data_IF_061603172201
#
_entry.id   IF_061603172201
#
_cell.length_a   1.000
_cell.length_b   1.000
_cell.length_c   1.000
_cell.angle_alpha   90.00
_cell.angle_beta   90.00
_cell.angle_gamma   90.00
#
_symmetry.space_group_name_H-M   'P 1'
#
loop_
_entity.id
_entity.type
_entity.pdbx_description
1 polymer ?
#
# COMPACT_ATOMS: atom_id res chain seq x y z
N UNK A 1 53.24 11.30 -1.32
CA UNK A 1 51.85 11.89 -0.85
C UNK A 1 51.10 12.69 -1.28
N UNK A 2 50.95 12.24 -2.48
CA UNK A 2 49.51 13.07 -3.05
C UNK A 2 48.77 12.75 -4.08
N UNK A 3 48.82 11.10 -4.16
CA UNK A 3 47.87 10.04 -5.40
C UNK A 3 46.30 9.35 -4.49
N UNK A 4 45.84 10.11 -3.73
CA UNK A 4 44.88 9.26 -2.81
C UNK A 4 43.78 9.77 -3.13
N UNK A 5 43.97 11.30 -3.00
CA UNK A 5 42.84 12.62 -2.93
C UNK A 5 42.45 13.22 -3.93
N UNK A 6 42.60 12.67 -4.77
CA UNK A 6 42.34 12.84 -6.73
C UNK A 6 40.59 11.85 -6.81
N UNK A 7 40.68 10.82 -6.54
CA UNK A 7 40.10 9.57 -6.88
C UNK A 7 38.70 9.62 -6.37
N UNK A 8 38.83 9.86 -4.83
CA UNK A 8 37.20 10.49 -3.90
C UNK A 8 36.50 11.10 -4.48
N UNK A 9 37.32 12.90 -4.71
CA UNK A 9 36.15 13.35 -5.59
C UNK A 9 35.93 13.43 -6.66
N UNK A 10 36.19 12.64 -7.84
CA UNK A 10 36.12 12.26 -8.97
C UNK A 10 34.63 11.26 -8.88
N UNK A 11 34.48 10.78 -7.94
CA UNK A 11 33.18 9.70 -7.56
C UNK A 11 32.19 10.75 -6.92
N UNK A 12 32.27 11.40 -6.01
CA UNK A 12 31.20 13.19 -5.47
C UNK A 12 30.72 13.19 -6.74
N UNK A 13 31.45 13.68 -7.71
CA UNK A 13 30.80 14.74 -8.89
C UNK A 13 30.40 13.58 -10.02
N UNK A 14 30.31 12.36 -9.64
CA UNK A 14 29.25 11.27 -10.53
C UNK A 14 27.84 11.39 -10.14
N UNK A 15 27.91 11.67 -8.95
CA UNK A 15 26.34 12.03 -8.62
C UNK A 15 26.03 13.28 -9.17
N UNK A 16 25.93 13.81 -10.14
CA UNK A 16 24.42 14.43 -10.47
C UNK A 16 23.82 14.03 -10.41
N UNK A 17 22.64 15.20 -10.14
CA UNK A 17 21.05 14.50 -9.75
C UNK A 17 20.47 13.99 -10.78
N UNK A 18 20.24 12.61 -10.54
CA UNK A 18 19.73 12.76 -11.78
C UNK A 18 18.59 12.97 -12.22
N UNK A 19 18.87 13.38 -13.46
CA UNK A 19 17.47 14.10 -14.49
C UNK A 19 16.24 13.44 -14.90
N UNK A 20 15.68 14.17 -13.10
CA UNK A 20 13.96 13.35 -12.60
C UNK A 20 13.51 13.62 -14.29
N UNK A 21 13.05 12.22 -15.32
CA UNK A 21 12.19 12.84 -16.21
C UNK A 21 11.17 13.57 -16.09
N UNK A 22 10.63 14.56 -17.39
CA UNK A 22 9.80 15.66 -17.17
C UNK A 22 8.21 14.88 -17.23
N UNK A 23 8.41 13.26 -17.72
CA UNK A 23 7.18 12.56 -17.30
C UNK A 23 6.98 12.59 -16.30
N UNK A 24 7.80 11.99 -15.53
CA UNK A 24 7.52 11.29 -14.01
C UNK A 24 7.02 12.93 -12.46
N UNK A 25 7.57 14.28 -12.70
CA UNK A 25 7.13 15.21 -12.55
C UNK A 25 5.55 15.30 -12.65
N UNK A 26 5.06 15.58 -14.27
CA UNK A 26 3.92 15.46 -14.46
C UNK A 26 2.56 14.17 -13.66
N UNK A 27 3.61 13.45 -13.65
CA UNK A 27 2.50 11.92 -13.32
C UNK A 27 2.00 12.50 -11.11
N UNK A 28 3.47 12.96 -10.74
CA UNK A 28 3.50 13.31 -9.74
C UNK A 28 2.35 14.05 -8.99
N UNK A 29 2.24 15.33 -10.23
CA UNK A 29 1.69 16.46 -9.74
C UNK A 29 0.06 16.11 -10.07
N UNK A 30 -0.05 15.08 -11.02
CA UNK A 30 -1.27 14.52 -11.50
C UNK A 30 -1.96 13.95 -9.86
N UNK A 31 -1.13 13.40 -9.57
CA UNK A 31 -1.49 12.13 -8.52
C UNK A 31 -1.90 13.13 -6.82
N UNK A 32 -1.19 14.04 -6.89
CA UNK A 32 -1.09 14.96 -5.67
C UNK A 32 -2.45 16.11 -6.06
N UNK A 33 -2.78 16.20 -6.96
CA UNK A 33 -4.16 16.85 -7.54
C UNK A 33 -5.25 15.70 -7.25
N UNK A 34 -4.96 14.70 -7.58
CA UNK A 34 -6.67 13.26 -7.39
C UNK A 34 -6.40 13.29 -5.35
N UNK A 35 -5.25 13.57 -5.20
CA UNK A 35 -5.34 12.96 -3.49
C UNK A 35 -5.16 13.91 -3.02
N UNK A 36 -5.54 16.02 -3.42
CA UNK A 36 -5.73 16.80 -2.57
C UNK A 36 -7.67 16.85 -3.15
N UNK A 37 -8.11 16.29 -4.11
CA UNK A 37 -9.56 16.32 -4.34
C UNK A 37 -9.83 15.90 -3.61
N UNK A 38 -9.61 14.14 -2.98
CA UNK A 38 -10.58 13.29 -2.28
C UNK A 38 -10.17 14.02 -1.16
N UNK A 39 -8.82 14.95 -0.55
CA UNK A 39 -8.65 15.15 1.24
C UNK A 39 -9.65 16.38 1.54
N UNK A 40 -10.12 17.08 0.51
CA UNK A 40 -10.89 18.50 0.32
C UNK A 40 -12.24 17.83 0.47
N UNK A 41 -12.55 16.57 -0.53
CA UNK A 41 -14.10 15.94 -0.65
C UNK A 41 -14.45 15.37 0.83
N UNK A 42 -13.32 14.26 1.15
CA UNK A 42 -13.41 13.41 2.11
C UNK A 42 -13.39 13.86 3.79
N UNK A 43 -12.47 14.60 3.81
CA UNK A 43 -11.77 15.41 4.67
C UNK A 43 -10.92 13.59 5.92
N UNK A 44 -10.15 12.80 5.02
CA UNK A 44 -9.76 11.67 5.62
C UNK A 44 -8.84 11.37 6.49
N UNK A 45 -8.38 11.34 7.50
CA UNK A 45 -7.79 10.54 7.93
C UNK A 45 -6.51 9.86 6.91
N UNK A 46 -5.62 10.80 6.94
CA UNK A 46 -4.36 9.77 6.03
C UNK A 46 -3.66 8.75 6.75
N UNK A 47 -3.47 7.69 6.28
CA UNK A 47 -2.77 6.15 6.52
C UNK A 47 -2.00 6.02 5.35
N UNK A 48 -0.85 5.17 5.91
CA UNK A 48 0.20 5.01 7.08
C UNK A 48 0.03 6.49 8.22
N UNK A 49 0.03 7.01 8.96
CA UNK A 49 0.71 7.86 9.94
C UNK A 49 1.97 7.95 9.73
N UNK A 50 2.81 9.21 9.74
CA UNK A 50 4.48 9.12 9.94
C UNK A 50 4.91 8.73 11.20
N UNK A 51 3.92 8.22 12.70
CA UNK A 51 4.47 8.22 13.88
C UNK A 51 4.79 6.44 13.63
N UNK A 52 3.68 5.99 13.01
CA UNK A 52 3.71 4.27 12.99
C UNK A 52 4.91 3.95 12.61
N UNK A 53 6.30 4.45 11.92
CA UNK A 53 7.68 3.67 10.94
C UNK A 53 8.37 3.76 12.53
N UNK A 54 8.03 4.50 13.61
CA UNK A 54 8.99 4.35 14.15
C UNK A 54 9.10 3.58 15.93
N UNK A 55 7.95 2.65 15.77
CA UNK A 55 7.18 2.10 16.90
C UNK A 55 6.33 0.92 16.80
N UNK A 56 6.47 0.17 17.61
CA UNK A 56 5.45 -0.83 17.74
C UNK A 56 3.74 -0.40 17.78
N UNK A 57 3.27 -0.78 16.64
CA UNK A 57 2.09 -0.77 16.71
C UNK A 57 1.02 -1.88 17.04
N UNK A 58 -0.06 -1.26 17.82
CA UNK A 58 -0.88 -2.39 18.36
C UNK A 58 -2.07 -2.33 18.02
N UNK A 59 -2.82 -3.12 18.26
CA UNK A 59 -4.62 -3.09 17.61
C UNK A 59 -5.33 -1.78 18.56
N UNK A 60 -4.72 -1.76 19.17
CA UNK A 60 -5.35 -0.65 19.69
C UNK A 60 -5.01 1.13 19.18
N UNK A 61 -3.66 0.52 18.92
CA UNK A 61 -3.17 2.17 18.22
C UNK A 61 -4.46 2.95 16.85
N UNK A 62 -4.30 1.34 15.96
CA UNK A 62 -5.03 1.22 15.17
C UNK A 62 -6.32 1.72 15.17
N UNK A 63 -7.49 1.11 16.23
CA UNK A 63 -8.44 1.12 16.93
C UNK A 63 -9.08 3.14 17.24
N UNK A 64 -8.07 3.10 17.96
CA UNK A 64 -8.16 4.74 18.39
C UNK A 64 -8.03 5.81 17.08
N UNK A 65 -7.26 5.64 16.11
CA UNK A 65 -6.76 6.42 14.63
C UNK A 65 -7.82 6.40 13.74
N UNK A 66 -8.39 4.68 13.53
CA UNK A 66 -9.22 4.68 12.23
C UNK A 66 -10.77 4.86 12.80
N UNK A 67 -10.91 3.95 14.39
CA UNK A 67 -12.63 3.83 14.47
C UNK A 67 -12.96 4.91 14.92
N UNK A 68 -12.27 5.52 16.20
CA UNK A 68 -12.43 6.46 17.60
C UNK A 68 -12.53 8.31 16.94
N UNK A 69 -12.65 8.02 15.58
CA UNK A 69 -12.54 9.83 14.84
C UNK A 69 -13.83 9.95 14.53
N UNK A 70 -14.89 9.64 15.07
CA UNK A 70 -16.39 10.12 14.81
C UNK A 70 -16.67 9.57 13.42
N UNK A 71 -16.47 8.45 12.84
CA UNK A 71 -16.68 8.12 11.39
C UNK A 71 -16.02 8.73 10.35
N UNK A 72 -14.71 9.63 10.57
CA UNK A 72 -14.18 9.87 9.36
C UNK A 72 -13.52 8.91 8.66
N UNK A 73 -13.70 9.58 7.28
CA UNK A 73 -13.09 8.33 6.07
C UNK A 73 -11.40 7.94 6.75
N UNK A 74 -11.14 7.20 5.82
CA UNK A 74 -9.51 7.06 5.64
C UNK A 74 -9.33 6.88 3.88
N UNK A 75 -8.04 7.96 4.08
CA UNK A 75 -7.29 7.30 2.79
C UNK A 75 -6.23 7.17 2.21
N UNK A 76 -5.64 5.53 1.62
CA UNK A 76 -4.87 5.03 1.87
C UNK A 76 -4.52 4.61 0.33
N UNK A 77 -3.34 4.84 0.06
CA UNK A 77 -2.42 3.64 -1.10
C UNK A 77 -2.52 2.15 -0.57
N UNK A 78 -3.49 1.44 -1.79
CA UNK A 78 -3.54 -0.06 -1.80
C UNK A 78 -3.37 -0.82 -2.82
N UNK A 79 -2.63 -1.61 -2.61
CA UNK A 79 -2.49 -2.80 -3.60
C UNK A 79 -3.75 -3.99 -3.74
N UNK A 80 -4.42 -4.06 -4.62
CA UNK A 80 -5.79 -4.70 -4.71
C UNK A 80 -5.40 -6.06 -4.79
N UNK A 81 -5.73 -7.00 -3.55
CA UNK A 81 -5.17 -8.26 -3.83
C UNK A 81 -6.61 -9.59 -4.08
N UNK A 82 -7.35 -9.06 -4.11
CA UNK A 82 -8.75 -10.07 -4.79
C UNK A 82 -10.31 -9.25 -4.62
N UNK A 83 -11.42 -9.53 -4.97
CA UNK A 83 -12.59 -9.38 -5.05
C UNK A 83 -13.38 -10.10 -4.84
N UNK A 84 -14.26 -10.52 -3.35
CA UNK A 84 -14.74 -11.64 -3.26
C UNK A 84 -16.49 -11.26 -3.43
N UNK A 85 -17.28 -12.05 -3.27
CA UNK A 85 -18.59 -11.83 -3.25
C UNK A 85 -19.58 -12.81 -2.22
N UNK A 86 -20.10 -12.09 -1.41
CA UNK A 86 -20.93 -13.30 -0.43
C UNK A 86 -22.57 -12.70 -0.49
N UNK A 87 -23.11 -13.93 -1.00
CA UNK A 87 -24.73 -13.94 -1.00
C UNK A 87 -24.51 -12.43 -1.91
N UNK A 88 -25.67 -11.19 -2.02
CA UNK A 88 -25.56 -10.49 -2.34
C UNK A 88 -24.27 -9.06 -2.50
N UNK A 89 -23.42 -9.13 -1.56
CA UNK A 89 -22.46 -7.75 -0.72
C UNK A 89 -21.56 -8.35 -1.78
N UNK A 90 -20.49 -7.33 -2.14
CA UNK A 90 -19.22 -7.47 -2.90
C UNK A 90 -18.60 -6.90 -1.21
N UNK A 91 -16.80 -7.31 -1.98
CA UNK A 91 -15.58 -7.00 -0.62
C UNK A 91 -14.65 -7.04 -1.81
N UNK A 92 -14.08 -5.70 -1.72
CA UNK A 92 -12.85 -5.45 -2.51
C UNK A 92 -11.72 -5.68 -1.18
N UNK A 93 -10.40 -6.46 -1.48
CA UNK A 93 -9.97 -6.71 -0.21
C UNK A 93 -8.05 -5.94 -1.18
N UNK A 94 -7.48 -4.95 0.35
CA UNK A 94 -6.39 -4.32 -0.37
C UNK A 94 -5.59 -4.59 0.63
N UNK A 95 -3.90 -4.32 0.31
CA UNK A 95 -3.59 -4.79 1.51
C UNK A 95 -2.33 -3.31 1.13
N UNK A 96 -2.24 -2.75 2.23
CA UNK A 96 -1.86 -1.12 2.68
C UNK A 96 -0.37 -1.53 3.41
N UNK A 97 0.66 -0.56 3.15
CA UNK A 97 1.69 -0.61 4.18
C UNK A 97 1.39 -0.26 5.66
N UNK A 98 2.03 -0.42 6.25
CA UNK A 98 1.56 0.11 7.90
C UNK A 98 2.56 1.49 7.83
N UNK A 99 3.44 1.23 7.23
CA UNK A 99 4.57 2.53 7.63
C UNK A 99 4.98 3.00 6.24
N UNK A 100 5.48 4.28 5.96
CA UNK A 100 6.22 4.98 4.62
C UNK A 100 7.55 4.43 4.66
N UNK A 101 8.04 3.64 5.72
CA UNK A 101 9.41 3.03 5.66
C UNK A 101 9.68 1.79 4.42
N UNK A 102 9.89 1.58 3.01
CA UNK A 102 10.71 0.83 2.32
C UNK A 102 10.73 -0.68 2.68
N UNK A 103 11.92 -0.14 4.33
CA UNK A 103 12.30 -1.48 4.82
C UNK A 103 11.38 -2.16 5.65
N UNK A 104 10.17 -1.84 5.84
CA UNK A 104 8.79 -2.37 6.83
C UNK A 104 7.86 -3.22 6.07
N UNK A 105 7.96 -4.07 6.59
CA UNK A 105 7.27 -5.05 6.04
C UNK A 105 6.06 -5.27 6.50
N UNK A 106 5.76 -4.79 7.49
CA UNK A 106 4.25 -4.94 8.13
C UNK A 106 3.10 -3.87 7.29
N UNK A 107 2.33 -4.98 7.47
CA UNK A 107 0.99 -4.65 6.31
C UNK A 107 0.17 -4.77 6.83
N UNK A 108 -1.13 -3.98 6.11
CA UNK A 108 -2.87 -3.87 7.00
C UNK A 108 -3.43 -4.62 6.20
N UNK A 109 -4.51 -5.02 5.91
CA UNK A 109 -5.70 -5.81 4.78
C UNK A 109 -6.93 -5.09 5.19
N UNK A 110 -7.10 -4.59 3.95
CA UNK A 110 -8.65 -3.78 4.30
C UNK A 110 -9.70 -4.92 3.83
N UNK A 111 -10.42 -5.08 4.22
CA UNK A 111 -12.16 -6.40 3.36
C UNK A 111 -13.05 -4.85 3.79
N UNK A 112 -13.25 -4.10 2.18
CA UNK A 112 -14.16 -3.12 2.14
C UNK A 112 -15.38 -3.55 1.41
N UNK A 113 -16.43 -3.70 2.22
CA UNK A 113 -17.48 -4.16 1.33
C UNK A 113 -18.12 -2.72 0.89
N UNK A 114 -18.60 -3.19 -0.69
CA UNK A 114 -19.05 -2.13 -1.78
C UNK A 114 -20.00 -2.89 -2.74
N UNK A 115 -20.27 -2.03 -3.62
CA UNK A 115 -21.40 -2.19 -4.00
C UNK A 115 -21.09 -3.09 -5.86
N UNK A 116 -21.92 -3.53 -6.50
CA UNK A 116 -20.92 -4.21 -8.07
C UNK A 116 -20.60 -3.32 -8.88
N UNK A 117 -20.96 -1.88 -9.23
CA UNK A 117 -20.86 -1.07 -9.80
C UNK A 117 -19.19 -0.63 -9.58
N UNK A 118 -19.18 -0.45 -7.97
CA UNK A 118 -17.58 -0.10 -7.56
C UNK A 118 -16.14 -0.86 -8.19
N UNK A 119 -16.53 -1.94 -8.05
CA UNK A 119 -15.73 -3.16 -9.09
C UNK A 119 -16.32 -3.76 -10.19
N UNK A 120 -17.43 -3.28 -10.72
CA UNK A 120 -17.30 -3.55 -12.38
C UNK A 120 -16.15 -3.65 -13.38
N UNK A 121 -15.80 -3.19 -13.52
CA UNK A 121 -14.88 -2.63 -14.12
C UNK A 121 -13.88 -3.65 -14.26
N UNK A 122 -13.02 -3.29 -12.93
CA UNK A 122 -12.12 -4.57 -12.63
C UNK A 122 -12.54 -6.01 -12.63
N UNK A 123 -13.58 -6.38 -12.57
CA UNK A 123 -14.66 -7.46 -12.43
C UNK A 123 -14.75 -8.22 -14.33
N UNK A 124 -15.21 -7.09 -14.94
CA UNK A 124 -15.90 -7.54 -16.40
C UNK A 124 -14.66 -7.12 -17.56
N UNK A 125 -13.53 -6.04 -16.84
CA UNK A 125 -11.74 -5.95 -17.53
C UNK A 125 -10.95 -6.03 -16.86
N UNK A 126 -10.55 -7.35 -16.03
CA UNK A 126 -9.71 -7.61 -15.26
C UNK A 126 -8.31 -6.83 -15.92
N UNK A 127 -7.59 -5.98 -15.10
CA UNK A 127 -6.01 -5.43 -15.49
C UNK A 127 -5.31 -6.42 -16.01
N UNK A 128 -4.82 -6.34 -17.23
CA UNK A 128 -3.62 -7.12 -17.87
C UNK A 128 -2.45 -7.73 -16.44
N UNK A 129 -2.38 -8.75 -16.45
CA UNK A 129 -1.18 -9.12 -15.50
C UNK A 129 0.13 -8.98 -15.63
N UNK A 130 0.71 -7.86 -15.50
CA UNK A 130 1.94 -7.57 -15.40
C UNK A 130 2.27 -8.41 -14.50
N UNK A 131 3.07 -8.99 -14.22
CA UNK A 131 3.85 -9.86 -12.73
C UNK A 131 4.55 -8.70 -12.26
N UNK A 132 3.54 -7.98 -11.59
CA UNK A 132 3.50 -7.36 -10.21
C UNK A 132 3.42 -7.92 -8.94
N UNK A 133 4.66 -8.48 -8.93
CA UNK A 133 4.97 -8.95 -7.14
C UNK A 133 4.54 -8.24 -6.02
N UNK A 134 3.98 -8.46 -5.30
CA UNK A 134 3.52 -7.56 -3.96
C UNK A 134 4.88 -7.17 -3.67
N UNK A 135 6.22 -8.04 -3.63
CA UNK A 135 7.20 -7.40 -3.43
C UNK A 135 7.56 -5.92 -4.20
N UNK A 136 7.03 -5.76 -5.15
CA UNK A 136 7.40 -4.33 -5.85
C UNK A 136 6.33 -3.40 -4.91
N UNK A 137 4.85 -3.78 -5.10
CA UNK A 137 4.27 -2.79 -3.78
C UNK A 137 5.19 -2.43 -2.45
N UNK A 138 5.53 -3.48 -2.00
CA UNK A 138 5.90 -3.30 -0.56
C UNK A 138 7.24 -2.60 -1.00
N UNK A 139 8.30 -2.16 -1.61
CA UNK A 139 9.25 -1.59 -2.10
C UNK A 139 8.50 0.04 -2.82
N UNK A 140 7.34 0.05 -2.51
CA UNK A 140 6.78 1.36 -2.90
C UNK A 140 7.36 1.77 -4.34
N UNK A 141 7.33 0.93 -5.44
CA UNK A 141 7.80 1.05 -7.10
C UNK A 141 5.94 1.05 -7.38
N UNK A 142 5.39 0.27 -7.27
CA UNK A 142 4.34 0.14 -7.36
C UNK A 142 3.23 0.47 -6.54
N UNK A 143 2.09 1.30 -6.99
CA UNK A 143 0.69 1.68 -6.55
C UNK A 143 -0.11 1.28 -7.12
N UNK A 144 -1.26 0.78 -7.21
CA UNK A 144 -2.63 -0.05 -7.18
C UNK A 144 -3.29 1.34 -7.83
N UNK A 145 -4.22 1.75 -6.29
CA UNK A 145 -4.80 2.27 -6.32
C UNK A 145 -4.80 3.59 -4.45
N UNK A 146 -5.75 4.36 -5.22
CA UNK A 146 -5.70 5.57 -4.04
C UNK A 146 -7.28 5.31 -3.46
N UNK A 147 -7.27 4.97 -2.17
CA UNK A 147 -8.89 4.29 -1.66
C UNK A 147 -9.51 4.86 -0.57
N UNK A 148 -10.32 5.49 -0.60
CA UNK A 148 -11.01 6.19 0.44
C UNK A 148 -12.69 4.97 0.80
N UNK A 149 -12.28 5.01 2.43
CA UNK A 149 -12.79 3.79 2.99
C UNK A 149 -13.55 4.55 4.48
N UNK A 150 -14.65 4.21 5.05
CA UNK A 150 -15.04 4.18 6.72
C UNK A 150 -14.63 3.02 6.99
N UNK A 151 -13.77 2.92 8.24
CA UNK A 151 -13.58 1.69 9.05
C UNK A 151 -14.34 1.20 10.17
N UNK A 152 -14.98 0.19 9.99
CA UNK A 152 -15.80 -0.21 11.12
C UNK A 152 -15.14 -1.22 12.40
N UNK A 153 -14.30 -2.28 12.17
CA UNK A 153 -13.50 -3.08 12.92
C UNK A 153 -12.24 -3.25 12.63
N UNK A 154 -11.56 -3.64 13.31
CA UNK A 154 -10.22 -3.90 13.36
C UNK A 154 -9.50 -4.82 14.24
N UNK A 155 -9.11 -6.25 13.66
CA UNK A 155 -8.39 -7.59 14.40
C UNK A 155 -7.12 -7.15 13.94
N UNK A 156 -6.77 -8.17 14.76
CA UNK A 156 -4.64 -8.64 14.57
C UNK A 156 -5.02 -9.88 13.96
N UNK A 157 -4.00 -10.23 13.04
CA UNK A 157 -4.22 -11.26 12.46
C UNK A 157 -2.99 -12.14 13.08
N UNK A 158 -3.48 -13.22 14.01
CA UNK A 158 -2.86 -14.12 14.70
C UNK A 158 -2.48 -15.11 13.60
N UNK A 159 -1.26 -14.91 13.12
CA UNK A 159 -0.66 -16.50 12.08
C UNK A 159 0.54 -16.81 12.79
N UNK A 160 0.50 -17.91 13.04
CA UNK A 160 2.03 -18.23 13.46
C UNK A 160 2.54 -19.07 12.05
N UNK A 161 4.07 -18.72 11.75
CA UNK A 161 4.71 -19.14 10.87
C UNK A 161 5.62 -20.11 11.33
N UNK A 162 6.10 -20.99 10.66
CA UNK A 162 6.55 -22.02 11.32
C UNK A 162 7.60 -22.73 10.38
N UNK A 163 8.95 -22.01 10.39
CA UNK A 163 10.14 -22.77 9.51
C UNK A 163 10.91 -23.35 10.37
N UNK A 164 11.10 -24.51 10.27
CA UNK A 164 12.21 -26.18 10.96
C UNK A 164 13.51 -25.82 9.70
N UNK A 165 14.00 -25.88 10.62
CA UNK A 165 15.39 -25.71 9.82
C UNK A 165 16.20 -26.92 10.76
N UNK A 166 16.82 -28.10 9.38
CA UNK A 166 18.03 -29.07 10.31
C UNK A 166 19.21 -29.19 9.82
N UNK A 167 19.87 -29.81 10.93
CA UNK A 167 21.37 -29.63 9.66
C UNK A 167 21.74 -30.79 9.15
N UNK A 168 21.88 -31.39 8.20
CA UNK A 168 22.28 -32.74 7.68
C UNK A 168 23.30 -33.76 8.84
N UNK A 169 22.57 -34.63 8.85
CA UNK A 169 22.86 -35.68 10.10
C UNK A 169 22.61 -35.18 11.40
N UNK A 170 21.75 -34.08 11.85
CA UNK A 170 21.10 -34.01 12.97
C UNK A 170 19.68 -34.16 13.43
N UNK A 171 19.24 -35.21 14.10
CA UNK A 171 18.05 -35.55 14.62
C UNK A 171 16.81 -34.35 15.26
N UNK A 172 17.93 -33.37 15.49
CA UNK A 172 16.86 -31.87 15.98
C UNK A 172 16.71 -31.53 14.82
N UNK A 173 15.36 -30.63 15.08
CA UNK A 173 14.67 -29.28 14.27
C UNK A 173 14.79 -28.20 15.24
N UNK A 174 15.30 -27.13 14.87
CA UNK A 174 15.39 -25.86 15.21
C UNK A 174 13.70 -25.48 14.67
N UNK A 175 12.73 -25.14 15.35
CA UNK A 175 11.70 -24.10 14.81
C UNK A 175 11.68 -22.67 15.17
N UNK A 176 11.95 -22.04 13.81
CA UNK A 176 11.95 -20.23 14.30
C UNK A 176 10.05 -20.24 13.96
N UNK A 177 9.47 -19.36 14.80
CA UNK A 177 8.15 -19.69 15.20
C UNK A 177 7.90 -17.60 14.58
N UNK A 178 7.34 -17.43 13.61
CA UNK A 178 7.45 -15.75 13.61
C UNK A 178 5.76 -15.70 13.30
N UNK A 179 5.17 -14.47 14.04
CA UNK A 179 3.85 -13.79 13.75
C UNK A 179 4.37 -12.46 13.35
N UNK A 180 4.41 -12.55 11.90
CA UNK A 180 4.09 -11.51 11.31
C UNK A 180 3.00 -10.05 11.61
N UNK A 181 3.03 -8.59 11.89
CA UNK A 181 2.33 -8.00 12.28
C UNK A 181 1.31 -7.60 11.04
N UNK A 182 0.09 -8.45 11.09
CA UNK A 182 -0.58 -8.63 10.18
C UNK A 182 -1.96 -7.86 10.99
N UNK A 183 -2.61 -6.57 10.39
CA UNK A 183 -3.97 -6.80 10.67
C UNK A 183 -5.21 -7.00 9.78
N UNK A 184 -6.39 -7.00 10.36
CA UNK A 184 -7.42 -7.17 9.31
C UNK A 184 -8.67 -5.87 9.51
N UNK A 185 -8.69 -4.94 8.48
CA UNK A 185 -9.43 -4.27 8.97
C UNK A 185 -10.39 -3.91 7.88
N UNK A 186 -11.94 -4.29 8.69
CA UNK A 186 -13.05 -3.97 7.85
C UNK A 186 -14.19 -2.56 7.74
N UNK A 187 -14.57 -2.58 6.86
CA UNK A 187 -15.24 -1.29 6.92
C UNK A 187 -15.92 -1.51 5.09
N UNK A 188 -16.28 0.10 4.89
CA UNK A 188 -17.19 0.16 3.97
C UNK A 188 -16.32 0.99 2.38
N UNK A 189 -15.86 0.60 1.44
CA UNK A 189 -15.89 1.48 0.72
C UNK A 189 -16.55 2.39 -0.12
N UNK A 190 -15.76 3.69 -0.46
CA UNK A 190 -16.58 5.00 -0.51
C UNK A 190 -16.31 5.45 -1.92
N UNK A 191 -14.05 5.66 -2.43
CA UNK A 191 -14.34 5.80 -3.42
C UNK A 191 -12.68 5.03 -3.56
N UNK A 192 -12.58 4.42 -4.76
CA UNK A 192 -11.26 3.99 -5.54
C UNK A 192 -10.81 4.71 -6.57
N UNK A 193 -9.64 4.95 -6.92
CA UNK A 193 -9.36 5.60 -7.77
C UNK A 193 -7.88 4.52 -8.41
N UNK A 194 -7.87 3.85 -9.68
CA UNK A 194 -6.71 3.67 -10.15
C UNK A 194 -5.40 3.93 -10.37
N UNK A 195 -4.76 3.90 -10.26
CA UNK A 195 -3.02 5.08 -11.00
C UNK A 195 -2.99 5.03 -12.20
N UNK A 196 -3.02 3.70 -12.94
CA UNK A 196 -3.59 3.57 -14.55
C UNK A 196 -4.06 4.64 -14.65
N UNK A 197 -5.29 4.83 -14.23
CA UNK A 197 -6.90 6.01 -14.96
C UNK A 197 -6.26 7.52 -14.76
N UNK A 198 -5.81 7.57 -13.99
CA UNK A 198 -4.63 9.17 -13.67
C UNK A 198 -3.37 9.07 -15.03
N UNK A 199 -3.16 7.93 -15.73
CA UNK A 199 -2.10 8.18 -17.14
C UNK A 199 -3.12 8.68 -18.45
N UNK A 200 -4.42 7.86 -18.14
CA UNK A 200 -5.14 7.66 -19.39
C UNK A 200 -5.95 8.72 -19.92
N UNK A 201 -5.58 10.26 -19.11
CA UNK A 201 -6.58 11.27 -19.65
C UNK A 201 -5.85 11.62 -20.69
N UNK A 202 -5.19 11.45 -21.19
CA UNK A 202 -4.37 11.36 -22.74
C UNK A 202 -5.59 11.20 -23.88
N UNK A 203 -5.81 10.10 -23.72
CA UNK A 203 -6.75 9.71 -24.93
C UNK A 203 -8.12 9.92 -25.05
N UNK A 204 -8.81 10.75 -24.55
CA UNK A 204 -10.59 10.38 -24.36
C UNK A 204 -10.59 12.22 -24.90
N UNK A 205 -10.00 13.11 -25.01
CA UNK A 205 -10.60 14.31 -25.52
C UNK A 205 -10.06 14.19 -27.41
N UNK A 206 -10.85 13.90 -28.25
CA UNK A 206 -11.24 13.92 -29.88
C UNK A 206 -12.21 12.77 -30.58
N UNK A 207 -13.42 13.19 -30.29
CA UNK A 207 -13.99 12.47 -31.66
C UNK A 207 -13.54 13.03 -32.70
#
# INVERSE_FOLDING_TARGET
MGGVLACVAALLLACGPSEYEPSEQKWEEKIVGVKTSLINRYHPIEFPPRDFTERKVFTYNLQELLIEQDGKPVLFDGFLDDITKDGKQFAAHFTSRLSYDDADDRTVRFHLTCEYNDVRSLIEKPPEYRRVSKYLFQKGIQKDFLVVCLVTDIRKIVNYSIMGRSREGSEDVELDVKSPDTFSVHGKLLEMVKYSDILLDKQKRYP
#
